data_IF_141052481630
#
_entry.id   IF_141052481630
#
_cell.length_a   1.000
_cell.length_b   1.000
_cell.length_c   1.000
_cell.angle_alpha   90.00
_cell.angle_beta   90.00
_cell.angle_gamma   90.00
#
_symmetry.space_group_name_H-M   'P 1'
#
loop_
_entity.id
_entity.type
_entity.pdbx_description
1 polymer ?
#
# COMPACT_ATOMS: atom_id res chain seq x y z
N UNK A 1 18.95 14.95 -15.72
CA UNK A 1 18.23 14.91 -16.25
C UNK A 1 17.04 14.31 -15.69
N UNK A 2 15.83 15.03 -15.05
CA UNK A 2 14.97 15.40 -14.28
C UNK A 2 13.31 14.38 -14.57
N UNK A 3 12.42 14.66 -14.34
CA UNK A 3 11.06 14.38 -14.34
C UNK A 3 10.92 13.69 -16.03
N UNK A 4 9.83 12.12 -15.93
CA UNK A 4 9.57 11.80 -17.02
C UNK A 4 8.17 11.34 -16.89
N UNK A 5 7.27 11.06 -17.90
CA UNK A 5 6.19 10.69 -17.94
C UNK A 5 6.35 9.29 -18.15
N UNK A 6 5.52 8.85 -17.16
CA UNK A 6 5.03 7.07 -17.13
C UNK A 6 3.77 6.81 -16.22
N UNK A 7 3.57 6.13 -16.29
CA UNK A 7 2.58 4.94 -15.51
C UNK A 7 2.81 3.91 -14.53
N UNK A 8 1.55 4.02 -13.48
CA UNK A 8 1.31 2.99 -12.69
C UNK A 8 1.22 1.87 -12.91
N UNK A 9 1.29 0.88 -12.00
CA UNK A 9 0.71 -0.60 -12.32
C UNK A 9 -1.11 -0.74 -12.54
N UNK A 10 -1.13 -0.98 -13.56
CA UNK A 10 -2.50 -1.70 -13.77
C UNK A 10 -2.63 -2.84 -14.00
N UNK A 11 -3.89 -2.86 -13.41
CA UNK A 11 -3.84 -5.04 -12.59
C UNK A 11 -4.28 -4.78 -11.22
N UNK A 12 -4.42 -6.24 -10.79
CA UNK A 12 -5.61 -6.53 -9.42
C UNK A 12 -4.40 -6.31 -8.26
N UNK A 13 -4.71 -5.76 -7.08
CA UNK A 13 -4.40 -5.61 -5.97
C UNK A 13 -5.17 -5.83 -4.97
N UNK A 14 -4.29 -6.51 -4.18
CA UNK A 14 -4.79 -6.43 -2.73
C UNK A 14 -4.35 -4.85 -2.21
N UNK A 15 -5.06 -3.70 -2.01
CA UNK A 15 -5.72 -2.54 -1.13
C UNK A 15 -5.62 -2.55 0.53
N UNK A 16 -5.08 -2.47 1.27
CA UNK A 16 -5.25 -2.06 2.63
C UNK A 16 -4.97 -0.32 2.87
N UNK A 17 -6.31 0.28 3.78
CA UNK A 17 -6.10 1.84 3.98
C UNK A 17 -5.57 1.49 5.43
N UNK A 18 -4.71 2.20 5.42
CA UNK A 18 -3.74 2.38 6.94
C UNK A 18 -4.24 3.82 7.20
N UNK A 19 -4.75 4.00 8.56
CA UNK A 19 -5.16 5.37 9.72
C UNK A 19 -4.22 5.08 10.83
N UNK A 20 -3.76 6.08 10.59
CA UNK A 20 -2.51 6.62 11.52
C UNK A 20 -1.50 6.83 11.55
N UNK A 21 -0.53 6.58 12.55
CA UNK A 21 1.13 7.09 12.23
C UNK A 21 1.90 5.98 11.20
N UNK A 22 2.65 6.47 10.50
CA UNK A 22 3.60 5.75 9.71
C UNK A 22 4.67 4.83 9.97
N UNK A 23 5.05 5.10 11.43
CA UNK A 23 5.67 4.04 12.27
C UNK A 23 4.63 2.90 12.25
N UNK A 24 3.78 2.92 12.50
CA UNK A 24 2.79 1.44 12.34
C UNK A 24 2.70 0.71 10.91
N UNK A 25 2.73 1.59 9.91
CA UNK A 25 2.97 0.95 8.70
C UNK A 25 3.54 -0.62 8.30
N UNK A 26 5.11 -0.87 9.15
CA UNK A 26 5.42 -1.78 9.20
C UNK A 26 4.59 -3.04 9.56
N UNK A 27 3.84 -3.18 10.76
CA UNK A 27 2.54 -3.38 11.14
C UNK A 27 1.87 -3.92 10.13
N UNK A 28 1.50 -3.18 9.15
CA UNK A 28 -0.38 -3.00 8.32
C UNK A 28 0.90 -4.33 6.81
N UNK A 29 2.07 -3.75 6.80
CA UNK A 29 2.85 -4.61 5.79
C UNK A 29 2.57 -6.33 6.43
N UNK A 30 3.42 -6.37 7.78
CA UNK A 30 2.47 -7.70 8.46
C UNK A 30 1.71 -8.39 7.95
N UNK A 31 0.63 -7.76 8.72
CA UNK A 31 -0.35 -8.21 8.37
C UNK A 31 -1.29 -8.42 6.60
N UNK A 32 -0.42 -7.48 5.79
CA UNK A 32 -1.19 -7.82 4.60
C UNK A 32 -0.14 -9.25 3.89
N UNK A 33 1.33 -9.61 4.41
CA UNK A 33 1.30 -10.58 3.94
C UNK A 33 0.99 -12.01 4.86
N UNK A 34 0.76 -11.77 5.99
CA UNK A 34 0.07 -13.00 6.43
C UNK A 34 -1.40 -13.18 6.18
N UNK A 35 -2.22 -11.97 5.09
CA UNK A 35 -3.63 -12.39 4.59
C UNK A 35 -3.37 -12.94 3.39
N UNK A 36 -1.94 -12.55 2.49
CA UNK A 36 -1.81 -13.10 1.63
C UNK A 36 -1.30 -14.79 1.52
N UNK A 37 -0.34 -14.95 2.66
CA UNK A 37 0.15 -16.32 2.48
C UNK A 37 -1.39 -17.16 3.67
N UNK A 38 -2.14 -16.58 4.02
CA UNK A 38 -3.13 -17.87 4.89
C UNK A 38 -4.67 -17.86 3.63
N UNK A 39 -4.25 -16.84 2.62
CA UNK A 39 -5.19 -17.29 1.75
C UNK A 39 -4.66 -18.02 0.14
N UNK A 40 -3.18 -17.96 0.09
CA UNK A 40 -2.18 -18.55 -1.10
C UNK A 40 -2.35 -17.74 -2.06
N UNK A 41 -2.26 -16.53 -2.27
CA UNK A 41 -2.86 -15.65 -3.05
C UNK A 41 -0.74 -15.22 -3.79
N UNK A 42 -0.70 -15.13 -4.32
CA UNK A 42 0.54 -14.92 -5.73
C UNK A 42 0.71 -13.13 -5.69
N UNK A 43 1.86 -13.05 -4.91
CA UNK A 43 1.77 -11.74 -5.57
C UNK A 43 2.54 -11.47 -6.77
N UNK A 44 2.12 -10.64 -7.84
CA UNK A 44 2.34 -9.66 -9.24
C UNK A 44 3.30 -8.83 -8.95
N UNK A 45 4.32 -8.48 -8.14
CA UNK A 45 5.28 -8.18 -8.25
C UNK A 45 6.04 -6.81 -6.81
N UNK A 46 6.10 -5.56 -7.16
CA UNK A 46 6.46 -4.68 -5.72
C UNK A 46 5.26 -4.02 -5.33
N UNK A 47 5.37 -3.98 -4.13
CA UNK A 47 4.32 -3.10 -3.35
C UNK A 47 4.96 -2.06 -3.91
N UNK A 48 3.65 -1.16 -3.23
CA UNK A 48 3.36 0.55 -3.68
C UNK A 48 2.72 1.06 -2.14
N UNK A 49 2.93 2.55 -2.16
CA UNK A 49 2.30 3.47 -1.37
C UNK A 49 1.29 4.62 -1.79
N UNK A 50 0.27 5.13 -1.16
CA UNK A 50 0.02 6.28 -1.73
C UNK A 50 -0.08 7.02 -0.29
N UNK A 51 0.11 8.40 0.28
CA UNK A 51 0.04 8.81 0.85
C UNK A 51 -1.15 10.07 0.87
N UNK A 52 -2.40 9.41 1.65
CA UNK A 52 -3.71 10.46 0.38
C UNK A 52 -3.89 11.79 1.30
N UNK A 53 -3.41 11.51 2.65
CA UNK A 53 -3.68 12.96 3.87
C UNK A 53 -2.46 13.39 3.88
N UNK A 54 -2.58 15.13 3.51
CA UNK A 54 -0.71 16.26 4.23
C UNK A 54 -0.63 15.93 5.59
N UNK A 55 0.47 15.43 5.46
CA UNK A 55 0.98 15.30 7.61
C UNK A 55 1.09 16.32 7.96
N UNK A 56 1.24 18.03 7.13
CA UNK A 56 0.88 18.97 7.64
C UNK A 56 -0.51 19.70 7.71
N UNK A 57 -0.92 19.02 7.57
CA UNK A 57 -2.97 19.36 7.73
C UNK A 57 -3.79 18.19 8.67
N UNK A 58 -3.29 17.30 8.61
CA UNK A 58 -4.15 16.53 9.33
C UNK A 58 -3.71 15.73 10.33
N UNK A 59 -4.00 15.81 11.74
CA UNK A 59 -3.91 14.63 13.06
C UNK A 59 -3.41 13.42 12.83
N UNK A 60 -2.28 13.02 13.14
CA UNK A 60 -0.83 11.65 13.24
C UNK A 60 -2.54 10.33 12.93
N UNK A 61 -3.19 10.41 14.28
CA UNK A 61 -3.97 9.45 14.20
C UNK A 61 -5.16 9.68 13.03
N UNK A 62 -5.18 10.47 12.35
CA UNK A 62 -6.59 10.73 11.11
C UNK A 62 -5.65 10.38 10.11
N UNK A 63 -4.40 10.44 10.21
CA UNK A 63 -3.38 10.32 8.38
C UNK A 63 -3.69 9.25 7.65
N UNK A 64 -4.31 9.22 6.44
CA UNK A 64 -4.74 7.85 5.78
C UNK A 64 -3.54 7.47 4.97
N UNK A 65 -2.82 6.03 4.58
CA UNK A 65 -2.07 5.53 4.28
C UNK A 65 -2.70 4.67 3.10
N UNK A 66 -2.94 4.87 1.50
CA UNK A 66 -3.50 3.35 0.97
C UNK A 66 -2.00 2.38 0.48
N UNK A 67 -2.27 1.07 0.90
CA UNK A 67 -0.43 0.38 0.96
C UNK A 67 -1.39 -0.78 -0.03
N UNK A 68 -0.67 -0.66 -1.45
CA UNK A 68 -1.17 -1.81 -2.23
C UNK A 68 -0.13 -3.07 -2.91
N UNK A 69 -0.30 -4.16 -3.01
CA UNK A 69 0.16 -5.53 -3.95
C UNK A 69 -0.65 -5.72 -4.74
N UNK A 70 0.44 -5.94 -5.76
CA UNK A 70 0.17 -6.26 -7.02
C UNK A 70 -0.50 -8.35 -6.68
N UNK A 71 -1.28 -8.84 -7.39
CA UNK A 71 -1.59 -10.12 -7.15
C UNK A 71 -1.95 -10.68 -8.56
N UNK A 72 -1.55 -11.95 -8.62
CA UNK A 72 -2.25 -12.51 -9.42
C UNK A 72 -3.48 -13.34 -9.28
N UNK A 73 -4.26 -13.28 -10.60
CA UNK A 73 -5.99 -13.73 -10.68
C UNK A 73 -5.47 -14.84 -11.58
N UNK A 74 -5.85 -16.17 -10.42
CA UNK A 74 -5.85 -17.53 -11.07
C UNK A 74 -7.22 -17.58 -11.84
#
# INVERSE_FOLDING_TARGET
AGVKIGTSYAGPVVRVRHTGSYIKLTDTHRKISAYLAALGIERDGAAWESYVSDPGKVPEDELVTYVYYPIKIN
#
